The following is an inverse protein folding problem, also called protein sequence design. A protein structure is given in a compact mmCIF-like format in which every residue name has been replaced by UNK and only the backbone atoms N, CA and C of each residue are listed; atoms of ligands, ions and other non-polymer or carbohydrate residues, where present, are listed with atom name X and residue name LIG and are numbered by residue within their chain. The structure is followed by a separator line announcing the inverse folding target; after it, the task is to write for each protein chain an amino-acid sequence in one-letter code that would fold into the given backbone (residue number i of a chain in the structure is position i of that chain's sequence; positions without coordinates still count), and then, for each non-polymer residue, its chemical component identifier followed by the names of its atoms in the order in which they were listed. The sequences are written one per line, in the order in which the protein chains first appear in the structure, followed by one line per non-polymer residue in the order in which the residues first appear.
data_IF_982530084454
#
_entry.id   IF_982530084454
#
_cell.length_a   1.000
_cell.length_b   1.000
_cell.length_c   1.000
_cell.angle_alpha   90.00
_cell.angle_beta   90.00
_cell.angle_gamma   90.00
#
_symmetry.space_group_name_H-M   'P 1'
#
loop_
_entity.id
_entity.type
_entity.pdbx_description
1 polymer ?
#
# COMPACT_ATOMS: atom_id res chain seq x y z
N UNK A 1 5.54 -1.00 24.71
CA UNK A 1 4.77 -1.77 23.85
C UNK A 1 3.91 -1.58 22.88
N UNK A 2 2.86 -0.83 23.28
CA UNK A 2 1.86 -0.06 21.87
C UNK A 2 2.23 0.04 21.12
N UNK A 3 3.67 1.11 20.97
CA UNK A 3 4.17 1.39 19.63
C UNK A 3 4.35 0.21 19.18
N UNK A 4 5.47 -1.09 19.21
CA UNK A 4 5.72 -2.15 18.77
C UNK A 4 4.69 -2.71 18.12
N UNK A 5 3.47 -2.62 18.98
CA UNK A 5 2.41 -3.85 18.69
C UNK A 5 1.82 -3.33 17.19
N UNK A 6 1.57 -1.58 17.10
CA UNK A 6 1.11 -1.32 15.89
C UNK A 6 2.26 -1.12 14.89
N UNK A 7 3.41 -1.54 14.87
CA UNK A 7 4.51 -1.63 14.02
C UNK A 7 4.71 -2.65 13.57
N UNK A 8 4.43 -3.83 14.02
CA UNK A 8 4.44 -5.34 13.71
C UNK A 8 2.94 -5.56 13.03
N UNK A 9 1.92 -4.89 13.67
CA UNK A 9 0.71 -5.37 12.61
C UNK A 9 0.59 -4.22 11.19
N UNK A 10 1.13 -3.31 11.60
CA UNK A 10 1.67 -2.30 9.80
C UNK A 10 1.84 -3.50 8.67
N UNK A 11 3.53 -3.63 9.45
CA UNK A 11 4.27 -4.64 8.49
C UNK A 11 3.56 -5.97 7.98
N UNK A 12 2.69 -6.89 8.68
CA UNK A 12 2.06 -7.50 8.48
C UNK A 12 1.01 -7.53 7.78
N UNK A 13 0.06 -6.58 7.76
CA UNK A 13 -0.71 -5.91 7.12
C UNK A 13 -0.13 -5.54 5.47
N UNK A 14 0.72 -4.72 5.46
CA UNK A 14 1.73 -4.55 4.31
C UNK A 14 1.99 -5.74 3.29
N UNK A 15 2.69 -6.82 4.01
CA UNK A 15 2.91 -8.15 3.35
C UNK A 15 1.84 -8.57 3.02
N UNK A 16 1.03 -8.70 3.80
CA UNK A 16 -0.38 -9.43 2.99
C UNK A 16 -0.93 -8.49 2.10
N UNK A 17 -1.30 -7.32 1.92
CA UNK A 17 -1.30 -6.23 0.63
C UNK A 17 -0.12 -6.70 -0.51
N UNK A 18 0.82 -6.92 -0.01
CA UNK A 18 1.88 -6.76 -1.38
C UNK A 18 1.83 -8.79 -2.00
N UNK A 19 1.36 -9.32 -1.14
CA UNK A 19 1.60 -10.83 -1.72
C UNK A 19 0.24 -10.65 -2.46
N UNK A 20 -1.05 -10.45 -1.95
CA UNK A 20 -2.67 -10.21 -3.07
C UNK A 20 -2.34 -9.65 -4.10
N UNK A 21 -1.74 -8.56 -4.17
CA UNK A 21 -1.29 -7.33 -5.37
C UNK A 21 -0.70 -8.16 -6.31
N UNK A 22 0.19 -8.82 -6.01
CA UNK A 22 1.14 -9.89 -6.92
C UNK A 22 0.31 -10.94 -7.01
N UNK A 23 -0.53 -11.68 -6.29
CA UNK A 23 -1.23 -12.79 -6.75
C UNK A 23 -2.55 -12.09 -7.73
N UNK A 24 -2.54 -11.03 -7.43
CA UNK A 24 -3.51 -10.70 -8.71
C UNK A 24 -3.03 -10.41 -10.15
N UNK A 25 -1.66 -9.45 -10.20
CA UNK A 25 -0.99 -9.40 -11.32
C UNK A 25 -0.20 -10.51 -12.06
N UNK A 26 -0.08 -11.73 -11.34
CA UNK A 26 0.31 -12.83 -12.23
C UNK A 26 -0.94 -13.14 -12.49
N UNK A 27 -2.22 -13.18 -12.29
CA UNK A 27 -3.30 -14.00 -12.95
C UNK A 27 -3.72 -12.88 -13.98
N UNK A 28 -3.40 -11.91 -14.13
CA UNK A 28 -3.59 -10.97 -14.90
C UNK A 28 -2.63 -11.32 -16.33
N UNK A 29 -1.60 -11.09 -16.10
CA UNK A 29 -0.48 -11.22 -16.86
C UNK A 29 -0.53 -13.15 -17.41
N UNK A 30 -0.91 -13.70 -16.77
CA UNK A 30 -1.22 -15.40 -17.32
C UNK A 30 -2.40 -15.14 -18.15
N UNK A 31 -3.51 -14.63 -18.01
CA UNK A 31 -5.03 -14.50 -18.68
C UNK A 31 -4.46 -14.09 -19.65
N UNK A 32 -3.82 -13.14 -19.77
CA UNK A 32 -3.50 -11.83 -20.83
C UNK A 32 -2.26 -12.13 -21.76
N UNK A 33 -2.18 -13.50 -21.77
CA UNK A 33 -0.47 -14.07 -22.15
C UNK A 33 -1.46 -15.47 -22.89
N UNK A 34 -1.15 -15.59 -24.43
CA UNK A 34 -1.89 -16.54 -25.33
C UNK A 34 -1.12 -18.05 -24.83
N UNK A 35 -1.77 -18.88 -24.45
CA UNK A 35 -1.13 -20.54 -23.89
C UNK A 35 -0.77 -20.64 -22.40
N UNK A 36 -1.04 -19.62 -22.01
CA UNK A 36 -1.08 -19.98 -20.39
C UNK A 36 -2.67 -20.56 -19.57
N UNK A 37 -2.47 -21.41 -18.92
CA UNK A 37 -3.69 -21.81 -18.26
C UNK A 37 -3.27 -22.43 -17.08
N UNK A 38 -2.08 -21.83 -16.73
CA UNK A 38 -1.85 -22.43 -15.26
C UNK A 38 -2.72 -21.56 -14.26
N UNK A 39 -3.24 -20.50 -14.78
CA UNK A 39 -4.55 -19.26 -13.64
C UNK A 39 -4.88 -18.90 -14.07
N UNK A 40 -6.65 -18.59 -14.21
CA UNK A 40 -7.77 -18.51 -14.30
C UNK A 40 -8.12 -17.26 -13.65
N UNK A 41 -9.40 -16.14 -14.22
CA UNK A 41 -9.22 -15.38 -13.55
C UNK A 41 -10.15 -16.04 -12.33
N UNK A 42 -11.02 -17.20 -12.62
CA UNK A 42 -11.51 -17.48 -11.24
C UNK A 42 -10.86 -17.75 -9.88
N UNK A 43 -9.09 -18.54 -10.62
CA UNK A 43 -8.21 -18.58 -9.37
C UNK A 43 -7.86 -17.17 -8.25
N UNK A 44 -8.47 -15.77 -8.44
CA UNK A 44 -8.82 -14.95 -8.08
C UNK A 44 -9.82 -14.79 -7.56
N UNK A 45 -10.36 -15.35 -6.16
CA UNK A 45 -11.83 -15.50 -5.88
C UNK A 45 -12.33 -13.78 -5.00
N UNK A 46 -13.75 -14.22 -4.95
CA UNK A 46 -14.00 -13.21 -4.35
C UNK A 46 -13.58 -12.63 -2.68
N UNK A 47 -13.44 -14.02 -1.59
CA UNK A 47 -12.69 -13.40 -1.09
C UNK A 47 -11.13 -12.85 -0.85
N UNK A 48 -10.42 -13.38 -2.15
CA UNK A 48 -9.30 -12.94 -2.53
C UNK A 48 -8.98 -10.98 -2.77
N UNK A 49 -10.57 -10.61 -3.61
CA UNK A 49 -10.80 -9.42 -3.88
C UNK A 49 -11.27 -8.50 -2.60
N UNK A 50 -11.76 -9.24 -1.91
CA UNK A 50 -12.50 -8.48 -0.60
C UNK A 50 -11.32 -8.09 0.30
N UNK A 51 -10.81 -9.49 0.71
CA UNK A 51 -9.17 -9.05 1.42
C UNK A 51 -8.27 -8.34 0.94
N UNK A 52 -7.95 -8.17 -0.36
CA UNK A 52 -7.31 -6.81 -1.33
C UNK A 52 -7.74 -5.58 -1.17
N UNK A 53 -8.94 -5.56 -0.83
CA UNK A 53 -9.56 -4.01 -1.01
C UNK A 53 -9.22 -3.33 0.61
N UNK A 54 -10.11 -4.61 1.10
CA UNK A 54 -9.49 -4.26 3.05
C UNK A 54 -8.42 -4.03 3.57
N UNK A 55 -7.27 -4.58 3.30
CA UNK A 55 -5.75 -4.74 3.62
C UNK A 55 -5.27 -3.09 2.17
N UNK A 56 -5.74 -2.83 1.68
CA UNK A 56 -5.47 -1.23 0.42
C UNK A 56 -5.86 -0.41 1.30
N UNK A 57 -7.26 -0.84 1.98
CA UNK A 57 -7.50 0.32 2.92
C UNK A 57 -6.74 0.86 4.11
N UNK A 58 -6.85 -0.23 4.90
CA UNK A 58 -6.12 -0.80 6.44
C UNK A 58 -4.72 0.29 6.27
N UNK A 59 -3.59 -0.43 5.07
CA UNK A 59 -2.52 0.05 4.95
C UNK A 59 -2.03 1.68 4.68
N UNK A 60 -3.33 2.43 3.81
CA UNK A 60 -3.24 3.63 3.39
C UNK A 60 -3.62 4.20 4.76
N UNK A 61 -4.95 3.76 5.73
CA UNK A 61 -5.47 4.31 6.43
C UNK A 61 -4.37 5.16 7.70
N UNK A 62 -3.46 3.91 7.81
CA UNK A 62 -2.45 4.14 8.19
C UNK A 62 -1.15 4.88 8.05
N UNK A 63 -1.00 5.22 6.94
CA UNK A 63 -0.25 6.12 6.30
C UNK A 63 -1.22 7.78 6.60
N UNK A 64 -1.82 7.77 6.20
CA UNK A 64 -3.07 9.03 6.09
C UNK A 64 -3.38 9.42 7.99
N UNK A 65 -3.14 8.25 8.98
CA UNK A 65 -3.15 8.87 9.89
C UNK A 65 -2.13 8.88 10.74
N UNK A 66 -1.27 8.80 10.01
CA UNK A 66 0.38 9.26 10.46
C UNK A 66 0.21 10.86 10.25
N UNK A 67 -0.01 10.42 8.76
CA UNK A 67 0.61 11.99 8.23
C UNK A 67 -0.49 13.67 8.74
N UNK A 68 -1.55 13.11 9.08
CA UNK A 68 -2.80 14.01 9.61
C UNK A 68 -2.17 13.83 10.98
N UNK A 69 -1.20 13.61 12.01
CA UNK A 69 -0.80 13.84 12.77
C UNK A 69 0.88 14.72 12.79
N UNK A 70 1.34 14.28 11.77
CA UNK A 70 3.03 14.54 11.28
C UNK A 70 2.97 16.23 10.84
N UNK A 71 3.81 17.31 11.28
CA UNK A 71 3.83 18.48 10.42
C UNK A 71 4.06 18.55 9.16
N UNK A 72 3.71 19.61 8.27
CA UNK A 72 4.51 19.43 6.80
C UNK A 72 5.51 19.46 6.77
N UNK A 73 6.44 18.50 6.03
CA UNK A 73 7.79 18.12 5.53
C UNK A 73 8.30 17.54 6.46
N UNK A 74 7.68 17.07 7.48
CA UNK A 74 8.79 16.09 8.95
C UNK A 74 7.77 14.48 8.55
N UNK A 75 8.91 13.78 8.24
CA UNK A 75 8.98 12.76 8.43
C UNK A 75 7.48 11.61 9.18
N UNK A 76 7.12 10.87 8.47
CA UNK A 76 6.18 9.92 9.78
C UNK A 76 6.92 9.20 10.65
N UNK A 77 6.35 9.33 11.51
CA UNK A 77 6.62 8.82 12.65
C UNK A 77 7.42 9.55 13.77
N UNK A 78 7.78 10.70 13.37
CA UNK A 78 8.94 11.57 13.59
C UNK A 78 8.62 12.09 15.40
N UNK A 79 7.69 12.17 15.86
CA UNK A 79 7.82 12.14 17.08
C UNK A 79 7.81 10.83 18.02
N UNK A 80 7.94 9.74 17.60
CA UNK A 80 8.62 8.78 17.99
C UNK A 80 9.71 8.63 18.44
N UNK A 81 10.55 9.11 17.49
CA UNK A 81 11.90 9.37 17.24
C UNK A 81 12.67 9.98 18.66
N UNK A 82 12.11 11.03 19.18
CA UNK A 82 12.49 12.25 20.00
C UNK A 82 12.51 11.36 21.33
N UNK A 83 12.13 10.40 21.44
CA UNK A 83 12.45 9.70 22.68
C UNK A 83 13.23 8.43 22.55
N UNK A 84 13.98 8.31 21.54
CA UNK A 84 14.27 6.54 21.25
C UNK A 84 16.25 7.13 21.34
N UNK A 85 17.00 5.84 21.30
CA UNK A 85 18.02 6.16 21.18
C UNK A 85 18.50 6.12 19.37
N UNK A 86 19.77 6.61 19.67
CA UNK A 86 20.11 6.29 18.31
C UNK A 86 19.71 6.12 16.86
N UNK A 87 20.60 4.39 17.62
CA UNK A 87 20.06 3.04 16.90
C UNK A 87 18.68 3.05 16.74
N UNK A 88 17.80 2.99 17.83
CA UNK A 88 16.36 2.83 17.58
C UNK A 88 15.38 3.89 16.46
N UNK A 89 16.25 5.33 16.41
CA UNK A 89 15.75 6.26 15.84
C UNK A 89 15.99 5.87 14.32
N UNK A 90 17.57 5.63 13.65
CA UNK A 90 17.76 4.82 12.61
C UNK A 90 16.96 3.78 11.92
N UNK A 91 16.77 2.42 12.87
CA UNK A 91 16.18 1.32 12.40
C UNK A 91 14.61 1.76 11.97
N UNK A 92 13.78 2.57 13.35
CA UNK A 92 12.36 3.55 12.73
C UNK A 92 12.67 4.41 11.31
N UNK A 93 13.77 4.80 11.30
CA UNK A 93 12.82 5.88 10.12
C UNK A 93 13.44 4.64 9.13
N UNK A 94 14.08 3.79 8.51
CA UNK A 94 14.51 3.18 7.58
C UNK A 94 13.33 2.27 7.47
N UNK A 95 12.28 1.38 8.63
CA UNK A 95 11.50 0.78 8.34
C UNK A 95 9.94 1.68 7.69
N UNK A 96 9.86 2.56 8.27
CA UNK A 96 8.84 3.72 7.86
C UNK A 96 9.47 3.84 6.85
N UNK A 97 10.67 4.22 5.71
CA UNK A 97 10.65 4.79 4.62
C UNK A 97 10.33 3.28 3.80
N UNK A 98 10.52 1.66 3.92
CA UNK A 98 10.34 1.31 3.28
C UNK A 98 9.24 0.68 3.28
N UNK A 99 8.55 0.59 4.35
CA UNK A 99 7.05 0.54 4.47
C UNK A 99 6.13 1.72 3.19
N UNK A 100 6.48 2.88 3.82
CA UNK A 100 5.70 3.76 2.50
C UNK A 100 6.08 3.42 0.97
N UNK A 101 7.39 3.19 0.73
CA UNK A 101 8.17 2.93 -0.24
C UNK A 101 7.62 1.23 -1.25
N UNK A 102 7.33 0.34 -0.62
CA UNK A 102 6.64 -0.64 -0.60
C UNK A 102 4.99 -0.40 -0.68
N UNK A 103 4.45 0.18 -0.02
CA UNK A 103 3.04 0.68 -0.42
C UNK A 103 3.40 1.67 -1.70
N UNK A 104 4.28 2.22 -1.45
CA UNK A 104 3.87 3.30 -3.21
C UNK A 104 4.08 2.40 -4.43
N UNK A 105 5.19 1.22 -4.11
CA UNK A 105 5.77 0.36 -5.78
C UNK A 105 4.58 -0.36 -5.91
N UNK A 106 3.78 -0.59 -4.94
CA UNK A 106 2.76 -1.64 -4.83
C UNK A 106 1.58 -1.39 -5.45
N UNK A 107 0.57 -0.06 -4.52
CA UNK A 107 -0.31 0.81 -5.00
C UNK A 107 0.17 0.92 -6.94
N UNK A 108 1.33 1.40 -7.23
CA UNK A 108 1.61 1.67 -8.56
C UNK A 108 1.73 0.62 -9.36
N UNK A 109 2.06 -0.43 -9.11
CA UNK A 109 1.95 -1.73 -10.14
C UNK A 109 0.82 -2.05 -10.16
N UNK A 110 -0.34 -2.00 -9.05
CA UNK A 110 -1.77 -2.70 -9.17
C UNK A 110 -2.52 -1.25 -9.97
N UNK A 111 -2.11 -0.70 -10.06
CA UNK A 111 -2.76 0.60 -10.93
C UNK A 111 -2.66 0.62 -12.05
N UNK A 112 -1.09 0.16 -12.67
CA UNK A 112 -0.23 0.48 -13.76
C UNK A 112 -1.04 -0.89 -14.30
N UNK A 113 -1.08 -2.18 -14.14
CA UNK A 113 -1.50 -3.25 -14.66
C UNK A 113 -3.14 -3.34 -14.40
N UNK A 114 -3.43 -2.82 -13.77
CA UNK A 114 -5.07 -2.21 -14.10
C UNK A 114 -5.38 -1.26 -14.90
N UNK A 115 -4.61 -0.48 -15.33
CA UNK A 115 -5.04 0.02 -16.96
C UNK A 115 -4.92 0.26 -17.79
N UNK A 116 -3.59 -1.21 -18.00
CA UNK A 116 -3.57 -1.73 -18.99
C UNK A 116 -4.04 -3.29 -19.82
N UNK A 117 -4.76 -3.45 -18.35
CA UNK A 117 -6.01 -5.07 -18.41
C UNK A 117 -7.29 -4.91 -17.47
N UNK A 118 -8.29 -3.50 -17.71
CA UNK A 118 -9.58 -3.06 -17.35
C UNK A 118 -10.21 -4.68 -17.06
N UNK A 119 -10.33 -5.12 -17.90
CA UNK A 119 -11.49 -6.24 -18.21
C UNK A 119 -11.09 -7.67 -17.13
N UNK A 120 -9.59 -7.91 -17.29
CA UNK A 120 -9.59 -8.96 -16.80
C UNK A 120 -9.49 -9.32 -15.19
N UNK A 121 -9.32 -8.32 -13.96
CA UNK A 121 -9.56 -8.82 -12.65
C UNK A 121 -9.89 -6.99 -12.55
N UNK A 122 -11.17 -6.82 -12.84
CA UNK A 122 -12.08 -5.17 -12.04
C UNK A 122 -11.52 -4.83 -10.13
N UNK A 123 -11.43 -5.73 -9.69
CA UNK A 123 -10.81 -5.42 -8.26
C UNK A 123 -9.35 -5.34 -7.85
N UNK A 124 -8.52 -5.39 -9.02
CA UNK A 124 -7.06 -4.82 -9.05
C UNK A 124 -7.38 -3.81 -9.45
N UNK A 125 -8.01 -3.32 -10.90
CA UNK A 125 -8.43 -1.91 -11.39
C UNK A 125 -8.94 -1.33 -10.29
N UNK A 126 -9.45 -1.13 -9.23
CA UNK A 126 -10.44 -0.36 -8.75
C UNK A 126 -9.84 0.07 -7.13
N UNK A 127 -8.74 -1.24 -6.77
CA UNK A 127 -7.77 -0.90 -5.70
C UNK A 127 -6.82 -0.13 -6.39
N UNK A 128 -6.08 -0.43 -7.70
CA UNK A 128 -5.23 0.71 -7.99
C UNK A 128 -5.42 2.54 -7.79
N UNK A 129 -6.84 2.08 -8.55
CA UNK A 129 -7.60 3.76 -8.80
C UNK A 129 -7.80 4.56 -7.41
N UNK A 130 -8.26 3.46 -6.22
CA UNK A 130 -8.32 3.94 -4.78
C UNK A 130 -7.40 4.71 -4.61
N UNK A 131 -6.03 3.34 -4.36
CA UNK A 131 -4.74 3.85 -3.82
C UNK A 131 -3.87 5.02 -5.09
N UNK A 132 -4.24 5.73 -5.90
CA UNK A 132 -4.11 6.76 -6.33
C UNK A 132 -4.68 8.13 -6.19
N UNK A 133 -6.17 7.73 -5.76
CA UNK A 133 -6.10 9.02 -4.55
C UNK A 133 -5.83 9.33 -3.92
N UNK A 134 -5.35 7.92 -2.94
CA UNK A 134 -4.67 8.18 -1.74
C UNK A 134 -3.20 8.48 -1.35
N UNK A 135 -2.78 8.16 -2.73
CA UNK A 135 -1.21 8.84 -2.30
C UNK A 135 -1.40 9.98 -2.96
N UNK A 136 -1.63 10.38 -3.81
CA UNK A 136 -1.96 11.90 -4.51
C UNK A 136 -2.77 12.72 -2.79
N UNK A 137 -3.47 12.43 -2.25
CA UNK A 137 -3.67 13.30 -1.21
C UNK A 137 -2.79 13.10 -0.27
N UNK A 138 -2.07 11.90 0.28
CA UNK A 138 -0.96 11.91 1.09
C UNK A 138 0.13 12.84 0.28
N UNK A 139 0.07 12.51 -0.79
CA UNK A 139 0.90 13.93 -0.97
C UNK A 139 0.82 15.25 -0.48
N UNK A 140 -0.29 15.80 -0.74
CA UNK A 140 -0.81 16.91 -0.65
C UNK A 140 -0.49 17.20 0.69
N UNK A 141 -1.07 16.21 1.68
CA UNK A 141 -1.02 16.57 3.15
C UNK A 141 0.25 16.20 3.55
N UNK A 142 1.87 15.79 2.96
CA UNK A 142 2.96 15.87 3.74
C UNK A 142 3.54 17.04 3.16
N UNK A 143 3.32 18.16 2.08
CA UNK A 143 3.94 18.99 0.91
C UNK A 143 2.73 20.30 2.21
N UNK A 144 1.62 20.27 2.95
CA UNK A 144 0.96 21.26 3.17
C UNK A 144 0.59 21.92 2.07
N UNK A 145 0.00 21.13 0.87
CA UNK A 145 -0.76 22.44 0.03
C UNK A 145 -1.71 22.26 0.29
N UNK A 146 -2.44 23.72 0.44
CA UNK A 146 -4.00 23.57 0.34
C UNK A 146 -4.60 23.81 -0.89
N UNK A 147 -6.09 23.60 -1.61
CA UNK A 147 -6.77 23.92 -2.55
C UNK A 147 -6.93 25.55 -2.06
N UNK A 148 -6.45 26.16 -3.32
CA UNK A 148 -6.71 27.70 -3.35
C UNK A 148 -8.06 27.98 -3.79
#
# INVERSE_FOLDING_TARGET
MKAVAGGVIAIVLLVFYVLLVHAAIAVVDCVSTAGCTELTAASFNDVKSQAMSVLGGLVSALIISELAIAKPGEAPAARLLVAASDRAKNVLRWTTWLYIAAWLVTGAWAFWTGLNHPATLPALTSVGQAWLGLSVASAYAYFGLSPS
#
